data_IF_646051739090
#
_entry.id   IF_646051739090
#
_cell.length_a   1.000
_cell.length_b   1.000
_cell.length_c   1.000
_cell.angle_alpha   90.00
_cell.angle_beta   90.00
_cell.angle_gamma   90.00
#
_symmetry.space_group_name_H-M   'P 1'
#
loop_
_entity.id
_entity.type
_entity.pdbx_description
1 polymer ?
#
# COMPACT_ATOMS: atom_id res chain seq x y z
N UNK A 1 -20.23 7.40 16.54
CA UNK A 1 -20.16 5.87 15.88
C UNK A 1 -19.29 5.37 16.63
N UNK A 2 -19.58 4.02 16.88
CA UNK A 2 -18.84 2.85 17.69
C UNK A 2 -17.19 2.26 17.18
N UNK A 3 -16.18 2.34 18.06
CA UNK A 3 -14.86 1.84 17.50
C UNK A 3 -15.24 0.29 16.43
N UNK A 4 -16.35 -0.37 16.98
CA UNK A 4 -16.57 -1.86 16.16
C UNK A 4 -17.56 -1.42 14.71
N UNK A 5 -18.20 -0.72 15.02
CA UNK A 5 -19.05 -0.07 13.94
C UNK A 5 -18.48 0.28 12.64
N UNK A 6 -17.18 1.16 13.13
CA UNK A 6 -16.42 1.86 12.14
C UNK A 6 -15.49 0.93 11.46
N UNK A 7 -14.82 0.04 12.24
CA UNK A 7 -14.05 -0.98 11.78
C UNK A 7 -14.81 -1.75 10.42
N UNK A 8 -16.04 -2.08 11.14
CA UNK A 8 -17.27 -3.36 10.22
C UNK A 8 -16.91 -2.69 8.72
N UNK A 9 -17.64 -0.83 8.93
CA UNK A 9 -17.87 -0.22 7.77
C UNK A 9 -16.76 -0.32 6.80
N UNK A 10 -15.31 -0.24 7.09
CA UNK A 10 -14.20 0.13 6.49
C UNK A 10 -13.85 -1.47 6.19
N UNK A 11 -13.82 -2.41 6.85
CA UNK A 11 -13.79 -3.92 6.30
C UNK A 11 -14.77 -4.14 5.04
N UNK A 12 -16.04 -3.75 5.48
CA UNK A 12 -16.89 -4.24 4.49
C UNK A 12 -16.85 -3.48 3.00
N UNK A 13 -16.51 -2.15 2.99
CA UNK A 13 -15.75 -1.80 1.54
C UNK A 13 -14.71 -1.59 1.14
N UNK A 14 -13.65 -2.17 2.28
CA UNK A 14 -11.83 -2.24 1.66
C UNK A 14 -11.44 -3.59 1.34
N UNK A 15 -12.36 -4.80 2.04
CA UNK A 15 -11.55 -5.99 1.92
C UNK A 15 -12.70 -7.13 1.08
N UNK A 16 -13.06 -6.21 0.15
CA UNK A 16 -13.93 -6.59 -0.60
C UNK A 16 -13.74 -6.02 -2.31
N UNK A 17 -14.37 -6.44 -3.40
CA UNK A 17 -14.39 -5.65 -4.66
C UNK A 17 -15.54 -4.50 -5.15
N UNK A 18 -15.03 -3.47 -5.37
CA UNK A 18 -15.58 -2.25 -5.62
C UNK A 18 -17.18 -2.32 -5.67
N UNK A 19 -17.61 -1.95 -4.49
CA UNK A 19 -19.57 -2.03 -4.95
C UNK A 19 -19.72 -0.02 -4.27
N UNK A 20 -20.56 0.11 -5.39
CA UNK A 20 -20.83 1.68 -5.43
C UNK A 20 -21.66 1.84 -4.31
N UNK A 21 -22.42 0.70 -3.55
CA UNK A 21 -23.49 1.30 -2.28
C UNK A 21 -22.75 1.17 -1.19
N UNK A 22 -21.85 0.24 -0.98
CA UNK A 22 -21.21 0.07 0.07
C UNK A 22 -19.62 1.38 0.17
N UNK A 23 -19.57 1.71 -0.84
CA UNK A 23 -18.80 3.16 -1.04
C UNK A 23 -19.55 4.13 -0.58
N UNK A 24 -20.82 4.35 -1.54
CA UNK A 24 -21.16 5.28 -0.69
C UNK A 24 -22.03 5.79 0.40
N UNK A 25 -22.12 4.84 0.95
CA UNK A 25 -22.88 4.34 2.44
C UNK A 25 -21.46 4.83 3.59
N UNK A 26 -20.00 4.16 2.92
CA UNK A 26 -18.69 4.72 4.15
C UNK A 26 -18.47 5.39 3.68
N UNK A 27 -18.58 6.32 2.59
CA UNK A 27 -18.59 7.69 2.35
C UNK A 27 -19.27 8.83 2.85
N UNK A 28 -20.74 8.58 3.30
CA UNK A 28 -21.90 9.57 3.97
C UNK A 28 -21.31 9.18 5.41
N UNK A 29 -20.61 8.38 6.08
CA UNK A 29 -20.32 8.35 7.43
C UNK A 29 -18.72 8.96 7.29
N UNK A 30 -18.32 8.81 6.82
CA UNK A 30 -16.84 10.01 6.63
C UNK A 30 -17.04 11.27 6.47
N UNK A 31 -17.96 11.60 5.40
CA UNK A 31 -18.02 13.04 4.96
C UNK A 31 -19.82 13.29 5.39
N UNK A 32 -19.41 13.59 6.62
CA UNK A 32 -21.04 13.99 7.17
C UNK A 32 -22.39 14.52 6.32
N UNK A 33 -21.60 15.75 6.11
CA UNK A 33 -22.64 16.85 5.45
C UNK A 33 -22.46 16.78 3.54
N UNK A 34 -22.29 15.66 3.50
CA UNK A 34 -22.12 15.11 1.91
C UNK A 34 -23.23 15.39 1.52
N UNK A 35 -23.31 16.43 0.21
CA UNK A 35 -24.41 17.24 -0.40
C UNK A 35 -24.52 16.00 -1.46
N UNK A 36 -25.71 15.45 -1.85
CA UNK A 36 -25.68 14.65 -3.16
C UNK A 36 -25.35 15.61 -4.50
N UNK A 37 -24.46 15.27 -5.88
CA UNK A 37 -24.46 16.16 -6.39
C UNK A 37 -24.24 15.40 -7.64
N UNK A 38 -25.10 14.24 -8.01
CA UNK A 38 -24.55 12.95 -9.18
C UNK A 38 -24.46 13.60 -10.65
N UNK A 39 -23.34 13.34 -11.37
CA UNK A 39 -22.92 12.81 -12.61
C UNK A 39 -22.49 11.92 -13.49
N UNK A 40 -23.22 11.28 -14.31
CA UNK A 40 -22.25 10.45 -15.11
C UNK A 40 -21.56 10.89 -15.97
N UNK A 41 -20.42 10.52 -16.27
CA UNK A 41 -19.59 10.96 -17.91
C UNK A 41 -18.58 9.18 -18.56
N UNK A 42 -18.99 9.44 -19.41
CA UNK A 42 -18.26 8.61 -20.59
C UNK A 42 -18.24 9.26 -22.02
N UNK A 43 -17.36 8.13 -22.65
CA UNK A 43 -17.10 8.44 -23.97
C UNK A 43 -16.83 9.89 -24.50
N UNK A 44 -17.22 10.88 -25.43
CA UNK A 44 -16.62 12.24 -25.97
C UNK A 44 -16.52 12.98 -24.78
N UNK A 45 -17.30 12.84 -23.17
CA UNK A 45 -17.24 13.56 -21.98
C UNK A 45 -16.34 13.56 -21.42
N UNK A 46 -15.23 12.32 -22.09
CA UNK A 46 -13.52 12.48 -21.00
C UNK A 46 -12.67 13.18 -22.24
N UNK A 47 -11.81 13.89 -21.54
CA UNK A 47 -10.80 14.05 -22.14
C UNK A 47 -10.10 13.24 -23.24
N UNK A 48 -9.45 14.01 -24.43
CA UNK A 48 -8.73 13.21 -25.27
C UNK A 48 -7.72 12.30 -24.35
N UNK A 49 -7.01 12.99 -24.17
CA UNK A 49 -5.73 13.25 -23.39
C UNK A 49 -5.87 11.43 -22.27
N UNK A 50 -7.13 11.46 -21.70
CA UNK A 50 -7.22 9.91 -21.02
C UNK A 50 -8.27 8.94 -22.02
N UNK A 51 -9.31 9.03 -23.20
CA UNK A 51 -9.67 8.52 -23.59
C UNK A 51 -9.43 6.43 -23.61
N UNK A 52 -8.18 6.57 -23.59
CA UNK A 52 -7.28 5.58 -23.97
C UNK A 52 -7.31 4.53 -22.16
N UNK A 53 -7.33 5.68 -21.44
CA UNK A 53 -7.51 4.93 -19.72
C UNK A 53 -8.55 5.18 -18.99
N UNK A 54 -9.77 5.96 -19.58
CA UNK A 54 -10.41 5.88 -18.29
C UNK A 54 -11.61 5.42 -19.04
N UNK A 55 -13.14 4.66 -19.11
CA UNK A 55 -14.09 4.10 -19.33
C UNK A 55 -15.13 5.05 -19.26
N UNK A 56 -14.98 5.80 -17.79
CA UNK A 56 -16.30 6.30 -17.26
C UNK A 56 -15.63 7.15 -16.00
N UNK A 57 -16.44 8.06 -15.58
CA UNK A 57 -16.21 8.69 -14.00
C UNK A 57 -17.50 9.43 -13.50
N UNK A 58 -17.95 9.13 -11.95
CA UNK A 58 -18.94 9.46 -11.69
C UNK A 58 -18.63 10.73 -10.57
N UNK A 59 -19.49 11.81 -10.33
CA UNK A 59 -19.05 12.42 -9.28
C UNK A 59 -20.35 12.12 -8.01
N UNK A 60 -19.99 11.01 -6.85
CA UNK A 60 -21.11 10.91 -5.50
C UNK A 60 -22.09 12.27 -4.86
N UNK A 61 -20.87 12.72 -4.87
CA UNK A 61 -21.40 13.86 -3.60
C UNK A 61 -20.50 15.40 -3.76
N UNK A 62 -20.78 16.28 -3.38
CA UNK A 62 -20.05 17.81 -2.77
C UNK A 62 -19.76 17.68 -1.39
N UNK A 63 -18.59 17.89 -1.02
CA UNK A 63 -18.47 18.19 0.46
C UNK A 63 -17.39 19.57 0.57
N UNK A 64 -18.21 20.58 1.69
CA UNK A 64 -17.68 21.50 1.57
C UNK A 64 -17.59 21.67 2.95
N UNK A 65 -15.65 22.35 3.41
CA UNK A 65 -15.90 22.23 5.13
C UNK A 65 -15.97 22.99 5.61
N UNK A 66 -15.84 23.51 7.08
CA UNK A 66 -16.48 25.11 7.39
C UNK A 66 -15.26 25.89 7.39
N UNK A 67 -14.03 25.64 6.64
CA UNK A 67 -12.88 26.68 5.88
C UNK A 67 -13.56 26.96 4.87
N UNK A 68 -14.21 26.60 4.35
CA UNK A 68 -14.91 26.70 2.64
C UNK A 68 -14.04 25.80 1.60
N UNK A 69 -13.56 24.47 2.23
CA UNK A 69 -12.72 23.95 0.98
C UNK A 69 -13.24 22.61 0.28
N UNK A 70 -13.27 22.71 -0.85
CA UNK A 70 -14.15 21.79 -1.55
C UNK A 70 -14.06 21.00 -1.94
N UNK A 71 -14.53 19.92 -2.21
CA UNK A 71 -14.03 18.56 -1.58
C UNK A 71 -14.85 17.53 -3.03
N UNK A 72 -14.68 17.05 -4.14
CA UNK A 72 -15.27 16.21 -4.68
C UNK A 72 -15.46 14.63 -4.25
N UNK A 73 -16.06 13.92 -4.28
CA UNK A 73 -16.03 12.35 -4.42
C UNK A 73 -16.41 12.02 -5.79
N UNK A 74 -15.38 11.20 -6.38
CA UNK A 74 -15.65 10.55 -7.56
C UNK A 74 -15.51 9.07 -7.19
N UNK A 75 -15.82 8.22 -8.99
CA UNK A 75 -15.50 7.34 -8.96
C UNK A 75 -15.08 7.34 -10.80
N UNK A 76 -13.94 6.33 -10.57
CA UNK A 76 -13.49 6.76 -11.87
C UNK A 76 -13.27 5.15 -12.14
N UNK A 77 -13.99 4.68 -13.43
CA UNK A 77 -13.50 3.38 -14.22
C UNK A 77 -12.66 3.09 -15.01
N UNK A 78 -11.51 2.15 -14.98
CA UNK A 78 -10.62 1.95 -15.65
C UNK A 78 -10.61 1.26 -17.05
N UNK A 79 -9.97 1.17 -17.84
CA UNK A 79 -10.28 0.49 -19.17
C UNK A 79 -9.68 -0.78 -18.76
N UNK A 80 -8.79 -0.69 -18.13
CA UNK A 80 -7.66 -1.68 -18.32
C UNK A 80 -7.20 -2.18 -16.73
N UNK A 81 -7.26 -3.31 -16.33
CA UNK A 81 -7.02 -4.53 -14.80
C UNK A 81 -5.61 -3.81 -14.31
N UNK A 82 -4.26 -3.44 -15.02
CA UNK A 82 -3.20 -3.46 -14.78
C UNK A 82 -2.94 -1.86 -14.63
N UNK A 83 -4.08 -1.13 -14.59
CA UNK A 83 -3.95 0.31 -14.68
C UNK A 83 -4.07 0.46 -13.13
N UNK A 84 -4.77 0.05 -12.53
CA UNK A 84 -4.84 0.16 -10.89
C UNK A 84 -3.60 -0.25 -10.62
N UNK A 85 -2.48 -0.67 -10.70
CA UNK A 85 -0.90 -1.20 -9.77
C UNK A 85 -0.11 0.11 -10.50
N UNK A 86 -0.15 -0.36 -11.98
CA UNK A 86 0.86 0.97 -12.67
C UNK A 86 0.68 2.60 -13.69
N UNK A 87 -0.70 2.50 -13.44
CA UNK A 87 -1.06 4.27 -14.08
C UNK A 87 -1.42 5.44 -13.02
N UNK A 88 -0.91 4.96 -12.01
CA UNK A 88 -0.54 6.03 -11.19
C UNK A 88 -0.49 7.56 -10.96
N UNK A 89 0.15 7.82 -11.98
CA UNK A 89 0.85 9.32 -12.64
C UNK A 89 -0.71 9.55 -13.65
N UNK A 90 -1.00 9.13 -14.63
CA UNK A 90 -2.22 9.11 -14.95
C UNK A 90 -3.71 9.31 -14.47
N UNK A 91 -3.88 8.06 -13.31
CA UNK A 91 -4.98 8.79 -11.99
C UNK A 91 -4.75 10.28 -11.48
N UNK A 92 -3.83 10.15 -11.21
CA UNK A 92 -3.59 11.55 -10.43
C UNK A 92 -3.61 12.78 -11.65
N UNK A 93 -3.17 12.93 -12.88
CA UNK A 93 -3.12 13.87 -13.79
C UNK A 93 -4.33 13.98 -14.11
N UNK A 94 -5.73 12.80 -14.43
CA UNK A 94 -6.65 12.68 -14.26
C UNK A 94 -7.70 13.55 -13.50
N UNK A 95 -7.04 13.49 -12.44
CA UNK A 95 -7.78 14.07 -11.31
C UNK A 95 -7.90 15.37 -11.31
N UNK A 96 -6.33 15.58 -10.97
CA UNK A 96 -6.10 17.50 -11.50
C UNK A 96 -6.46 17.90 -12.55
N UNK A 97 -6.95 17.53 -13.65
CA UNK A 97 -7.78 18.04 -14.83
C UNK A 97 -9.33 18.30 -14.42
N UNK A 98 -9.52 17.39 -13.21
CA UNK A 98 -11.24 17.35 -13.19
C UNK A 98 -11.27 18.68 -11.85
N UNK A 99 -10.47 18.59 -11.20
CA UNK A 99 -10.07 19.74 -10.06
C UNK A 99 -10.00 20.56 -10.42
N UNK A 100 -9.44 21.16 -11.66
CA UNK A 100 -9.06 22.66 -12.35
C UNK A 100 -10.85 23.07 -12.63
N UNK A 101 -11.05 22.03 -13.99
CA UNK A 101 -11.84 22.29 -14.76
C UNK A 101 -13.71 22.73 -13.78
N UNK A 102 -13.59 21.76 -12.46
CA UNK A 102 -14.86 22.34 -11.46
C UNK A 102 -14.25 23.01 -10.52
N UNK A 103 -13.30 23.92 -10.46
CA UNK A 103 -12.40 24.75 -9.27
C UNK A 103 -12.79 24.16 -7.78
N UNK A 104 -12.42 22.85 -7.81
CA UNK A 104 -12.41 22.20 -6.23
C UNK A 104 -10.84 22.07 -5.64
N UNK A 105 -10.91 22.38 -4.43
CA UNK A 105 -9.44 22.06 -3.81
C UNK A 105 -9.13 20.28 -3.84
N UNK A 106 -9.97 19.49 -3.22
CA UNK A 106 -9.56 18.05 -3.03
C UNK A 106 -10.74 16.99 -3.55
N UNK A 107 -10.22 15.87 -3.88
CA UNK A 107 -11.11 14.95 -4.31
C UNK A 107 -10.71 13.57 -3.35
N UNK A 108 -11.84 12.83 -2.65
CA UNK A 108 -11.82 11.26 -2.41
C UNK A 108 -12.16 10.64 -4.18
N UNK A 109 -11.55 9.37 -4.60
CA UNK A 109 -11.48 9.09 -5.32
C UNK A 109 -11.52 7.07 -5.54
N UNK A 110 -12.33 6.81 -5.86
CA UNK A 110 -12.25 5.29 -5.77
C UNK A 110 -12.21 4.91 -7.73
N UNK A 111 -11.17 4.33 -7.73
CA UNK A 111 -10.51 4.11 -9.30
C UNK A 111 -10.81 2.20 -9.03
N UNK A 112 -11.47 1.76 -9.58
CA UNK A 112 -11.78 0.23 -10.12
C UNK A 112 -12.03 -0.02 -11.43
N UNK A 113 -12.08 -1.62 -12.13
CA UNK A 113 -12.48 -1.73 -13.16
C UNK A 113 -13.71 -3.02 -12.86
N UNK A 114 -13.72 -3.35 -13.89
CA UNK A 114 -14.52 -4.32 -13.89
C UNK A 114 -14.45 -6.02 -13.65
N UNK A 115 -12.81 -6.20 -13.94
CA UNK A 115 -12.27 -7.41 -13.43
C UNK A 115 -11.67 -8.04 -12.81
N UNK A 116 -11.33 -7.04 -11.98
CA UNK A 116 -10.15 -7.42 -10.88
C UNK A 116 -10.96 -6.68 -9.47
N UNK A 117 -11.19 -7.46 -8.69
CA UNK A 117 -11.22 -7.49 -7.26
C UNK A 117 -10.72 -6.66 -6.12
N UNK A 118 -9.62 -6.21 -7.02
CA UNK A 118 -8.72 -5.03 -6.37
C UNK A 118 -9.32 -3.97 -7.07
N UNK A 119 -8.91 -2.65 -5.97
CA UNK A 119 -9.41 -1.20 -6.24
C UNK A 119 -8.63 -0.67 -5.33
N UNK A 120 -8.45 1.09 -5.87
CA UNK A 120 -8.04 1.87 -5.02
C UNK A 120 -9.08 2.82 -4.38
N UNK A 121 -9.01 3.44 -3.17
CA UNK A 121 -8.62 4.39 -2.98
C UNK A 121 -7.96 5.57 -2.55
N UNK A 122 -8.08 6.67 -3.55
CA UNK A 122 -7.17 7.97 -3.27
C UNK A 122 -7.60 9.13 -2.37
N UNK A 123 -7.00 10.10 -2.18
CA UNK A 123 -7.05 11.50 -1.59
C UNK A 123 -5.83 12.46 -3.10
N UNK A 124 -6.71 13.06 -3.29
CA UNK A 124 -5.90 13.80 -4.27
C UNK A 124 -6.45 15.44 -3.76
N UNK A 125 -5.09 16.80 -3.25
CA UNK A 125 -5.40 17.84 -3.08
C UNK A 125 -4.71 18.81 -3.68
N UNK A 126 -4.97 19.93 -4.79
CA UNK A 126 -4.63 20.51 -5.03
C UNK A 126 -3.39 21.44 -4.35
N UNK A 127 -2.21 21.47 -4.96
CA UNK A 127 -0.87 22.06 -4.46
C UNK A 127 -1.22 23.47 -5.23
N UNK A 128 -1.05 24.64 -4.48
CA UNK A 128 -1.17 25.85 -5.24
C UNK A 128 0.35 26.24 -4.61
N UNK A 129 1.48 26.67 -5.50
CA UNK A 129 2.35 26.96 -5.37
C UNK A 129 2.68 28.69 -5.01
N UNK A 130 3.19 29.58 -4.02
CA UNK A 130 2.95 30.54 -4.32
C UNK A 130 4.02 31.21 -4.94
N UNK A 131 5.63 30.93 -5.28
CA UNK A 131 6.55 31.06 -5.68
C UNK A 131 6.26 31.16 -7.46
N UNK A 132 5.40 30.31 -7.79
CA UNK A 132 5.72 29.93 -9.40
C UNK A 132 4.45 30.40 -9.89
N UNK A 133 4.12 31.19 -10.97
CA UNK A 133 2.94 31.55 -11.81
C UNK A 133 2.10 30.01 -11.60
N UNK A 134 0.81 30.65 -11.92
CA UNK A 134 -0.48 29.54 -11.73
C UNK A 134 0.03 28.44 -12.75
N UNK A 135 0.57 28.25 -13.74
CA UNK A 135 0.70 27.41 -15.20
C UNK A 135 2.00 26.41 -14.43
N UNK A 136 2.89 26.45 -13.50
CA UNK A 136 3.75 25.60 -13.63
C UNK A 136 3.26 24.71 -12.26
N UNK A 137 3.50 22.63 -12.91
CA UNK A 137 3.27 21.80 -12.64
C UNK A 137 3.19 21.86 -10.91
N UNK A 138 2.58 22.38 -9.45
CA UNK A 138 2.65 21.71 -8.64
C UNK A 138 2.45 20.34 -8.32
N UNK A 139 3.00 19.43 -8.01
CA UNK A 139 2.85 18.18 -7.98
C UNK A 139 1.25 18.02 -6.78
N UNK A 140 0.25 17.62 -7.25
CA UNK A 140 -0.41 17.13 -6.35
C UNK A 140 -0.19 16.39 -5.74
N UNK A 141 -0.35 16.36 -4.25
CA UNK A 141 0.15 15.41 -3.05
C UNK A 141 -1.16 13.80 -3.26
N UNK A 142 -0.58 12.61 -3.24
CA UNK A 142 -1.33 12.13 -3.95
C UNK A 142 -0.54 10.37 -2.25
N UNK A 143 -1.97 9.95 -1.35
CA UNK A 143 -2.04 9.21 -0.79
C UNK A 143 -3.21 8.64 -1.20
N UNK A 144 -2.74 6.94 -1.45
CA UNK A 144 -3.78 6.30 -1.83
C UNK A 144 -3.68 4.80 -0.95
N UNK A 145 -5.15 3.99 -1.03
CA UNK A 145 -4.89 2.76 -0.50
C UNK A 145 -4.97 1.53 -1.48
N UNK A 146 -4.53 0.88 -1.57
CA UNK A 146 -4.66 -0.13 -2.28
C UNK A 146 -5.44 -1.31 -1.54
N UNK A 147 -6.50 -1.86 -1.74
CA UNK A 147 -7.80 -2.14 -1.29
C UNK A 147 -8.81 -3.29 -2.15
N UNK A 148 -9.58 -4.61 -1.67
CA UNK A 148 -9.90 -5.58 -2.28
C UNK A 148 -9.61 -6.71 -1.69
N UNK A 149 -10.16 -8.06 -2.37
CA UNK A 149 -10.03 -9.35 -1.59
C UNK A 149 -8.84 -9.93 -1.19
N UNK A 150 -7.84 -9.60 -1.90
CA UNK A 150 -6.75 -10.07 -1.59
C UNK A 150 -5.69 -9.24 -0.27
N UNK A 151 -6.63 -8.30 -0.19
CA UNK A 151 -5.94 -6.99 0.87
C UNK A 151 -6.50 -6.90 2.19
N UNK A 152 -5.58 -6.74 3.74
CA UNK A 152 -6.47 -6.50 4.70
C UNK A 152 -6.07 -4.59 4.72
N UNK A 153 -7.18 -4.24 5.40
CA UNK A 153 -7.64 -3.29 5.45
C UNK A 153 -7.36 -2.28 6.66
N UNK A 154 -6.32 -3.03 7.25
CA UNK A 154 -5.94 -2.92 8.66
C UNK A 154 -4.86 -1.47 8.90
N UNK A 155 -3.68 -0.32 7.62
CA UNK A 155 -4.04 0.62 7.67
C UNK A 155 -4.92 1.61 7.74
N UNK A 156 -5.87 1.35 6.55
CA UNK A 156 -6.71 2.18 5.97
C UNK A 156 -7.63 2.08 7.24
N UNK A 157 -7.89 1.55 7.95
CA UNK A 157 -8.85 0.94 9.49
C UNK A 157 -8.08 2.06 10.22
N UNK A 158 -7.38 1.86 10.77
CA UNK A 158 -5.96 3.07 12.08
C UNK A 158 -5.91 4.31 11.31
N UNK A 159 -6.10 4.71 10.03
CA UNK A 159 -5.85 5.92 9.76
C UNK A 159 -7.18 6.58 9.16
N UNK A 160 -8.47 6.03 8.93
CA UNK A 160 -9.42 6.47 8.75
C UNK A 160 -10.82 6.35 10.02
N UNK A 161 -10.44 5.49 10.38
CA UNK A 161 -11.56 5.31 12.03
C UNK A 161 -11.90 6.90 12.92
N UNK A 162 -10.71 7.36 12.95
CA UNK A 162 -10.80 8.52 13.60
C UNK A 162 -11.58 9.42 12.82
N UNK A 163 -11.52 9.75 11.43
CA UNK A 163 -12.78 10.47 10.80
C UNK A 163 -14.36 9.87 11.16
N UNK A 164 -14.09 8.84 11.03
CA UNK A 164 -15.77 8.07 11.01
C UNK A 164 -16.23 8.27 12.93
N UNK A 165 -15.51 8.04 13.48
CA UNK A 165 -15.74 7.84 14.79
C UNK A 165 -15.93 9.47 15.55
N UNK A 166 -15.24 10.42 15.14
CA UNK A 166 -15.66 11.55 15.39
C UNK A 166 -16.74 12.34 15.37
N UNK A 167 -17.43 13.27 15.87
CA UNK A 167 -18.81 13.81 15.77
C UNK A 167 -18.73 14.91 14.68
N UNK A 168 -17.78 15.60 14.58
CA UNK A 168 -17.56 16.88 13.75
C UNK A 168 -17.42 16.34 12.40
N UNK A 169 -17.55 17.43 11.32
CA UNK A 169 -17.58 17.07 9.99
C UNK A 169 -15.91 16.92 9.86
N UNK A 170 -15.24 16.40 9.05
CA UNK A 170 -13.69 16.55 9.02
C UNK A 170 -13.32 18.08 8.11
N UNK A 171 -12.29 18.61 8.58
CA UNK A 171 -11.84 19.47 7.52
C UNK A 171 -10.89 18.86 6.86
N UNK A 172 -10.30 19.78 5.46
CA UNK A 172 -9.50 19.14 4.21
C UNK A 172 -8.38 18.57 5.18
N UNK A 173 -7.80 19.28 5.97
CA UNK A 173 -6.46 18.78 6.92
C UNK A 173 -6.02 17.54 7.54
N UNK A 174 -8.24 17.26 8.09
CA UNK A 174 -8.10 15.87 9.03
C UNK A 174 -7.74 14.72 8.22
N UNK A 175 -8.62 15.30 6.16
CA UNK A 175 -8.46 14.62 5.63
C UNK A 175 -6.88 13.81 5.22
N UNK A 176 -6.49 15.18 5.03
CA UNK A 176 -5.12 14.95 4.29
C UNK A 176 -4.07 14.24 5.98
N UNK A 177 -4.13 14.46 6.68
CA UNK A 177 -3.58 13.54 8.06
C UNK A 177 -3.97 12.28 8.00
N UNK A 178 -5.11 11.46 7.74
CA UNK A 178 -5.71 10.67 7.88
C UNK A 178 -4.89 10.07 6.55
N UNK A 179 -4.21 10.56 5.55
CA UNK A 179 -3.90 9.69 4.01
C UNK A 179 -2.58 10.36 4.38
N UNK A 180 -1.93 10.98 5.32
CA UNK A 180 0.11 11.05 5.10
C UNK A 180 0.59 9.60 5.42
N UNK A 181 1.71 9.33 4.57
CA UNK A 181 2.20 8.58 4.94
C UNK A 181 3.48 8.78 5.95
N UNK A 182 3.86 9.86 6.42
CA UNK A 182 4.43 9.97 7.99
C UNK A 182 3.94 9.11 8.86
N UNK A 183 2.61 8.99 9.28
CA UNK A 183 2.10 8.36 10.31
C UNK A 183 2.05 6.62 10.17
N UNK A 184 2.59 6.13 8.88
CA UNK A 184 2.04 4.71 8.44
C UNK A 184 3.98 4.68 9.10
N UNK A 185 4.92 5.25 8.14
CA UNK A 185 6.61 5.31 8.26
C UNK A 185 7.00 5.09 10.08
N UNK A 186 6.16 6.23 10.89
CA UNK A 186 6.47 6.32 12.12
C UNK A 186 6.38 4.82 12.81
N UNK A 187 5.04 4.52 12.26
CA UNK A 187 4.48 3.48 12.94
C UNK A 187 5.84 1.90 12.49
N UNK A 188 5.58 1.77 11.20
CA UNK A 188 6.66 0.84 10.81
C UNK A 188 7.98 1.09 11.35
N UNK A 189 8.78 2.21 11.46
CA UNK A 189 9.72 2.10 11.72
C UNK A 189 9.62 2.02 13.80
N UNK A 190 8.81 2.12 14.44
CA UNK A 190 8.95 1.54 15.83
C UNK A 190 8.80 0.18 15.94
N UNK A 191 7.92 -0.42 14.92
CA UNK A 191 7.50 -1.92 15.10
C UNK A 191 9.09 -2.63 14.85
N UNK A 192 9.48 -2.14 13.63
CA UNK A 192 10.60 -2.57 12.69
C UNK A 192 11.94 -2.56 13.84
N UNK A 193 11.69 -1.39 14.65
CA UNK A 193 12.78 -1.37 15.35
C UNK A 193 12.76 -2.04 16.80
N UNK A 194 11.54 -2.48 17.21
CA UNK A 194 11.27 -3.11 18.35
C UNK A 194 11.77 -4.74 17.45
N UNK A 195 11.64 -5.58 16.49
CA UNK A 195 11.97 -6.53 16.18
C UNK A 195 13.46 -6.22 15.72
N UNK A 196 13.78 -5.53 15.54
CA UNK A 196 15.30 -5.51 15.76
C UNK A 196 16.26 -5.84 16.61
N UNK A 197 15.53 -5.57 18.20
CA UNK A 197 15.71 -5.57 19.49
C UNK A 197 15.71 -6.47 19.64
N UNK A 198 14.33 -7.57 19.28
CA UNK A 198 14.43 -8.98 19.78
C UNK A 198 14.98 -9.51 18.92
N UNK A 199 15.25 -9.37 17.50
CA UNK A 199 16.43 -9.88 17.08
C UNK A 199 17.81 -10.00 17.89
N UNK A 200 18.10 -8.82 18.27
CA UNK A 200 19.66 -8.94 18.76
C UNK A 200 19.77 -9.54 20.45
N UNK A 201 18.42 -9.36 20.86
CA UNK A 201 18.56 -10.18 22.01
C UNK A 201 18.71 -11.74 21.92
N UNK A 202 18.10 -12.37 21.01
CA UNK A 202 17.81 -13.79 20.44
C UNK A 202 19.63 -14.33 20.33
N UNK A 203 19.82 -13.15 19.29
CA UNK A 203 21.10 -13.76 19.10
C UNK A 203 22.54 -13.89 19.94
N UNK A 204 22.35 -12.61 20.85
CA UNK A 204 22.73 -12.71 22.13
C UNK A 204 23.01 -13.64 22.60
N UNK A 205 21.72 -14.29 23.06
CA UNK A 205 21.34 -15.61 23.60
C UNK A 205 22.06 -16.75 23.14
N UNK A 206 22.47 -17.21 21.69
CA UNK A 206 23.10 -18.02 20.62
C UNK A 206 24.56 -17.59 21.25
N UNK A 207 25.05 -16.77 20.79
CA UNK A 207 26.31 -16.37 21.24
C UNK A 207 27.15 -16.31 22.17
N UNK A 208 25.88 -16.52 23.31
CA UNK A 208 26.66 -16.52 25.16
C UNK A 208 26.42 -18.24 25.06
N UNK A 209 25.75 -18.98 24.46
CA UNK A 209 25.84 -20.52 24.65
C UNK A 209 26.49 -21.22 23.75
N UNK A 210 26.44 -20.74 22.28
CA UNK A 210 27.50 -21.45 21.64
C UNK A 210 29.10 -20.97 21.10
N UNK A 211 29.61 -22.41 21.79
CA UNK A 211 31.41 -21.60 21.48
C UNK A 211 31.72 -21.53 20.52
N UNK A 212 31.05 -22.25 19.46
CA UNK A 212 31.63 -22.09 18.10
C UNK A 212 30.72 -20.78 17.62
N UNK A 213 29.53 -20.37 17.69
CA UNK A 213 29.13 -18.75 16.90
C UNK A 213 30.12 -17.93 17.32
N UNK A 214 30.09 -18.25 18.91
CA UNK A 214 30.75 -16.55 19.56
C UNK A 214 32.39 -16.56 19.10
N UNK A 215 32.73 -17.70 18.60
CA UNK A 215 34.47 -17.57 18.39
C UNK A 215 34.07 -16.86 16.77
N UNK A 216 33.28 -17.44 15.96
CA UNK A 216 32.92 -16.96 14.66
C UNK A 216 32.91 -15.28 14.75
N UNK A 217 32.21 -14.87 15.82
CA UNK A 217 31.13 -13.14 15.56
C UNK A 217 33.10 -12.74 16.40
N UNK A 218 33.74 -13.16 17.35
CA UNK A 218 34.77 -12.17 18.09
C UNK A 218 35.62 -12.51 16.78
N UNK A 219 36.57 -13.43 15.96
CA UNK A 219 37.50 -13.57 15.23
C UNK A 219 36.94 -12.73 14.13
N UNK A 220 36.26 -12.53 13.68
CA UNK A 220 35.95 -11.57 12.37
C UNK A 220 35.59 -10.00 12.75
N UNK A 221 35.32 -10.07 14.30
CA UNK A 221 35.16 -8.71 14.63
C UNK A 221 33.53 -7.95 14.14
N UNK A 222 32.64 -9.07 14.25
CA UNK A 222 31.03 -8.90 13.92
C UNK A 222 30.43 -8.53 14.93
N UNK A 223 29.70 -7.34 15.14
CA UNK A 223 28.93 -6.64 16.01
C UNK A 223 27.63 -7.29 15.39
N UNK A 224 27.16 -7.35 16.97
CA UNK A 224 26.02 -8.31 16.91
C UNK A 224 24.72 -7.41 16.18
N UNK A 225 24.65 -6.32 16.69
CA UNK A 225 23.77 -5.26 16.38
C UNK A 225 23.85 -5.14 15.03
N UNK A 226 24.60 -4.90 14.31
CA UNK A 226 25.33 -4.92 12.79
C UNK A 226 24.77 -6.11 11.98
N UNK A 227 25.15 -6.83 12.59
CA UNK A 227 24.46 -8.06 11.46
C UNK A 227 22.81 -8.54 11.78
N UNK A 228 22.81 -8.27 12.76
CA UNK A 228 20.85 -8.44 12.95
C UNK A 228 20.80 -6.83 12.25
N UNK A 229 20.90 -5.85 12.31
CA UNK A 229 20.60 -4.91 11.46
C UNK A 229 20.65 -5.35 9.46
N UNK A 230 21.84 -5.78 9.24
CA UNK A 230 22.03 -6.42 8.08
C UNK A 230 20.67 -7.72 7.62
N UNK A 231 20.57 -8.91 7.97
CA UNK A 231 19.53 -10.10 8.61
C UNK A 231 17.98 -9.40 8.50
N UNK A 232 17.86 -8.79 9.44
CA UNK A 232 16.56 -8.26 8.94
C UNK A 232 16.06 -7.23 7.58
N UNK A 233 17.52 -6.36 7.15
CA UNK A 233 17.03 -5.74 5.90
C UNK A 233 17.15 -6.66 4.92
N UNK A 234 17.81 -7.50 4.76
CA UNK A 234 17.53 -8.48 3.95
C UNK A 234 16.38 -9.41 3.74
N UNK A 235 15.83 -9.53 5.13
CA UNK A 235 14.57 -10.09 5.50
C UNK A 235 13.50 -9.41 4.52
N UNK A 236 13.70 -7.91 4.83
CA UNK A 236 12.74 -6.73 4.36
C UNK A 236 12.43 -7.07 2.87
N UNK A 237 13.75 -6.89 2.15
CA UNK A 237 14.27 -6.99 0.69
C UNK A 237 13.89 -8.28 0.27
N UNK A 238 13.64 -9.44 0.74
CA UNK A 238 13.02 -10.58 -0.03
C UNK A 238 11.18 -10.57 0.41
N UNK A 239 11.12 -9.73 1.60
CA UNK A 239 9.88 -9.56 1.54
C UNK A 239 9.22 -9.05 0.23
N UNK A 240 10.36 -7.31 0.10
CA UNK A 240 9.55 -6.85 -1.43
C UNK A 240 9.08 -7.34 -2.58
N UNK A 241 10.49 -8.66 -2.99
CA UNK A 241 10.44 -9.58 -4.01
C UNK A 241 9.24 -10.52 -4.37
N UNK A 242 9.19 -11.33 -2.67
CA UNK A 242 7.65 -11.62 -2.89
C UNK A 242 6.63 -11.72 -3.31
N UNK A 243 6.15 -9.89 -2.70
CA UNK A 243 5.43 -8.95 -3.20
C UNK A 243 4.61 -8.87 -4.75
N UNK A 244 5.75 -9.02 -5.44
CA UNK A 244 6.10 -8.62 -6.62
C UNK A 244 5.54 -10.09 -7.57
N UNK A 245 5.61 -11.39 -6.78
CA UNK A 245 5.74 -12.58 -7.09
C UNK A 245 6.53 -13.06 -7.98
N UNK A 246 8.00 -12.44 -7.29
CA UNK A 246 9.58 -12.92 -7.93
C UNK A 246 9.63 -13.58 -7.51
N UNK A 247 9.09 -14.67 -6.20
CA UNK A 247 9.54 -15.56 -5.71
C UNK A 247 8.85 -17.18 -5.58
N UNK A 248 9.18 -17.99 -5.88
CA UNK A 248 8.24 -19.22 -5.48
C UNK A 248 7.82 -19.67 -6.97
N UNK A 249 8.54 -19.66 -7.80
CA UNK A 249 8.10 -19.37 -9.49
C UNK A 249 8.10 -21.31 -9.40
N UNK A 250 7.05 -21.65 -10.48
CA UNK A 250 7.76 -23.21 -11.62
C UNK A 250 8.44 -22.39 -12.71
N UNK A 251 8.85 -24.05 -13.30
CA UNK A 251 9.56 -23.06 -14.70
C UNK A 251 9.20 -23.09 -15.75
N UNK A 252 7.64 -23.01 -15.68
CA UNK A 252 6.57 -22.43 -17.04
C UNK A 252 6.10 -21.12 -16.25
N UNK A 253 6.10 -20.26 -15.16
CA UNK A 253 5.35 -19.41 -14.44
C UNK A 253 6.05 -17.98 -15.06
N UNK A 254 5.72 -17.19 -14.92
CA UNK A 254 6.03 -15.69 -15.39
C UNK A 254 6.41 -15.13 -14.11
N UNK A 255 7.67 -14.09 -14.01
CA UNK A 255 7.64 -12.96 -12.88
C UNK A 255 6.16 -11.98 -12.91
N UNK A 256 5.76 -12.03 -11.67
CA UNK A 256 4.77 -11.48 -11.15
C UNK A 256 3.78 -12.91 -10.58
N UNK A 257 3.53 -13.93 -10.94
CA UNK A 257 2.58 -15.32 -11.10
C UNK A 257 3.45 -16.02 -9.75
N UNK A 258 4.35 -15.70 -9.39
CA UNK A 258 5.11 -16.54 -7.86
C UNK A 258 4.28 -15.92 -6.80
N UNK A 259 4.94 -17.10 -5.85
CA UNK A 259 4.25 -17.05 -3.92
C UNK A 259 4.36 -15.68 -3.90
N UNK A 260 3.41 -14.69 -3.45
CA UNK A 260 3.08 -13.37 -2.71
C UNK A 260 3.08 -13.75 -1.42
N UNK A 261 3.28 -15.17 -0.86
CA UNK A 261 3.95 -15.11 0.63
C UNK A 261 5.16 -16.33 0.78
N UNK A 262 5.71 -16.11 0.14
CA UNK A 262 6.69 -16.95 -0.19
C UNK A 262 7.68 -17.19 1.13
N UNK A 263 8.08 -15.95 1.62
CA UNK A 263 8.97 -16.88 3.09
C UNK A 263 8.12 -17.68 3.65
N UNK A 264 6.93 -17.63 3.96
CA UNK A 264 5.86 -18.34 5.25
C UNK A 264 5.95 -19.14 4.64
N UNK A 265 5.63 -19.76 3.61
CA UNK A 265 5.41 -21.45 2.70
C UNK A 265 6.82 -21.60 2.96
N UNK A 266 7.99 -21.06 2.42
CA UNK A 266 9.10 -21.43 3.29
C UNK A 266 9.30 -22.13 4.51
N UNK A 267 9.42 -21.25 5.40
CA UNK A 267 9.16 -21.23 6.67
C UNK A 267 8.39 -22.48 7.12
N UNK A 268 7.47 -22.62 6.77
CA UNK A 268 6.37 -23.86 7.06
C UNK A 268 6.80 -25.07 6.44
N UNK A 269 7.81 -24.91 5.24
CA UNK A 269 8.09 -25.68 4.27
C UNK A 269 9.53 -27.17 5.18
N UNK A 270 10.24 -26.48 5.86
CA UNK A 270 10.79 -26.90 7.22
C UNK A 270 11.06 -27.89 7.38
N UNK A 271 12.18 -28.58 7.02
CA UNK A 271 11.85 -30.22 8.13
C UNK A 271 12.76 -30.49 9.45
N UNK A 272 11.88 -31.27 10.57
CA UNK A 272 12.43 -31.23 11.75
C UNK A 272 13.98 -31.15 11.48
N UNK A 273 14.51 -30.83 11.99
CA UNK A 273 16.03 -30.53 12.27
C UNK A 273 17.23 -29.68 11.67
N UNK A 274 16.03 -29.24 10.32
CA UNK A 274 16.58 -27.52 9.72
C UNK A 274 16.83 -26.90 10.57
N UNK A 275 17.68 -25.83 10.26
CA UNK A 275 17.45 -24.18 10.88
C UNK A 275 17.27 -23.25 9.76
N UNK A 276 16.14 -22.61 10.16
CA UNK A 276 15.46 -21.65 8.77
C UNK A 276 16.69 -20.27 8.30
N UNK A 277 17.39 -20.14 9.27
CA UNK A 277 18.47 -19.23 8.84
C UNK A 277 19.62 -19.73 8.01
N UNK A 278 20.25 -20.71 8.40
CA UNK A 278 21.50 -21.40 7.88
C UNK A 278 20.84 -21.90 6.69
N UNK A 279 20.11 -22.74 6.60
CA UNK A 279 19.51 -23.83 5.14
C UNK A 279 19.31 -22.92 4.37
N UNK A 280 18.39 -22.08 4.94
CA UNK A 280 17.42 -20.91 3.72
C UNK A 280 17.92 -19.91 3.70
N UNK A 281 17.99 -19.04 4.41
CA UNK A 281 18.49 -18.17 4.58
C UNK A 281 19.48 -17.56 3.79
N UNK A 282 20.43 -18.05 4.70
CA UNK A 282 21.63 -17.72 4.21
C UNK A 282 22.29 -18.23 2.63
N UNK A 283 21.45 -19.68 2.32
CA UNK A 283 21.66 -19.24 0.86
C UNK A 283 20.92 -18.46 -0.42
N UNK A 284 19.45 -17.78 0.16
CA UNK A 284 18.95 -16.89 -0.50
C UNK A 284 19.91 -15.83 -0.81
N UNK A 285 20.48 -15.36 0.73
CA UNK A 285 21.03 -14.17 0.56
C UNK A 285 22.53 -14.22 0.05
N UNK A 286 23.13 -15.39 0.03
CA UNK A 286 24.83 -15.63 -0.01
C UNK A 286 24.78 -16.70 -1.31
N UNK A 287 24.24 -17.34 -1.68
CA UNK A 287 24.25 -18.42 -3.14
C UNK A 287 23.28 -17.66 -4.12
N UNK A 288 22.53 -17.19 -3.68
CA UNK A 288 21.42 -17.39 -5.13
C UNK A 288 20.78 -15.85 -5.13
N UNK A 289 21.04 -14.79 -4.69
CA UNK A 289 20.91 -13.28 -4.68
C UNK A 289 21.83 -12.82 -5.00
N UNK A 290 22.99 -13.05 -4.53
CA UNK A 290 24.39 -12.11 -4.40
C UNK A 290 25.13 -12.88 -5.87
N UNK A 291 25.08 -13.71 -6.16
CA UNK A 291 26.06 -14.20 -7.57
C UNK A 291 25.14 -13.88 -8.34
N UNK A 292 25.88 -14.02 -9.97
CA UNK A 292 26.13 -13.93 -10.95
C UNK A 292 25.07 -14.91 -11.68
N UNK A 293 24.16 -14.85 -11.98
CA UNK A 293 22.97 -16.15 -12.40
C UNK A 293 23.55 -16.98 -13.34
N UNK A 294 23.79 -17.65 -13.42
CA UNK A 294 23.39 -19.16 -14.44
C UNK A 294 21.99 -19.33 -14.90
N UNK A 295 21.22 -19.27 -13.96
CA UNK A 295 19.65 -20.02 -13.72
C UNK A 295 19.55 -19.13 -12.72
N UNK A 296 18.02 -19.07 -13.13
CA UNK A 296 16.76 -18.59 -12.05
C UNK A 296 16.15 -19.58 -11.01
N UNK A 297 16.42 -20.87 -11.33
CA UNK A 297 16.32 -22.38 -10.65
C UNK A 297 17.33 -22.83 -9.65
N UNK A 298 17.05 -23.24 -8.47
CA UNK A 298 17.87 -23.40 -7.06
C UNK A 298 17.13 -25.08 -6.47
N UNK A 299 17.67 -26.05 -6.80
CA UNK A 299 17.09 -27.34 -6.59
C UNK A 299 17.03 -27.61 -4.69
N UNK A 300 17.47 -26.05 -4.44
CA UNK A 300 17.43 -26.39 -2.79
C UNK A 300 16.05 -25.84 -2.32
N UNK A 301 15.11 -25.52 -3.34
CA UNK A 301 14.18 -25.28 -3.01
C UNK A 301 13.12 -25.78 -3.54
N UNK A 302 13.29 -26.94 -4.46
CA UNK A 302 12.22 -27.94 -4.55
C UNK A 302 11.58 -28.90 -4.06
N UNK A 303 10.30 -28.30 -3.38
CA UNK A 303 9.86 -29.26 -2.44
C UNK A 303 9.04 -30.93 -3.27
#
# INVERSE_FOLDING_TARGET
MKLYEAKNIITEVFENPFDKEKFSYFIRNLLKNLHPAEFLRSGYNIPKAFTDFIASYERLGKYEDEEGNLIDVLIVKLKHDHSIDYARSTQRNFVRWYLTDKGKDAALVAFHTEKTSEWRFSFIKMQYSLEKKADELTPAKRSSFMVGESGKSHTAQRQLIDLLKNDHAPYLSDIEAAFSIEAVSDEFYEKYKKLLFDLVEKIEGIVNKDKTVKGEFESKNISILNFAKKLLGQIVFLYFLQKKGWLGLEEKEKYGEGDKNFLRSLFTKIKPGENFFNDYLEFLFYDALSKKRVTDYYDRFKT
#
